data_IF_634056580944
#
_entry.id   IF_634056580944
#
_cell.length_a   1.000
_cell.length_b   1.000
_cell.length_c   1.000
_cell.angle_alpha   90.00
_cell.angle_beta   90.00
_cell.angle_gamma   90.00
#
_symmetry.space_group_name_H-M   'P 1'
#
loop_
_entity.id
_entity.type
_entity.pdbx_description
1 polymer ?
#
# COMPACT_ATOMS: atom_id res chain seq x y z
N UNK A 1 10.49 3.60 -18.91
CA UNK A 1 8.97 3.30 -17.62
C UNK A 1 9.66 2.51 -16.42
N UNK A 2 8.88 3.27 -15.39
CA UNK A 2 9.61 2.98 -14.04
C UNK A 2 8.57 1.72 -13.79
N UNK A 3 8.60 0.78 -13.74
CA UNK A 3 8.20 -0.56 -13.38
C UNK A 3 8.14 -1.19 -12.21
N UNK A 4 7.20 -1.48 -11.41
CA UNK A 4 6.87 -2.16 -10.51
C UNK A 4 6.26 -3.56 -10.28
N UNK A 5 6.98 -4.70 -9.98
CA UNK A 5 6.25 -5.56 -10.13
C UNK A 5 5.34 -6.06 -8.97
N UNK A 6 3.96 -5.77 -8.36
CA UNK A 6 3.55 -6.29 -7.10
C UNK A 6 3.14 -7.40 -7.10
N UNK A 7 3.48 -8.27 -5.75
CA UNK A 7 2.49 -9.10 -5.64
C UNK A 7 1.60 -9.36 -4.56
N UNK A 8 0.69 -9.95 -4.41
CA UNK A 8 -0.35 -9.83 -3.43
C UNK A 8 -0.07 -11.38 -2.87
N UNK A 9 -0.01 -11.91 -1.61
CA UNK A 9 -0.08 -13.63 -1.39
C UNK A 9 -1.17 -13.51 -0.04
N UNK A 10 -1.95 -14.03 -0.58
CA UNK A 10 -3.33 -14.29 -0.01
C UNK A 10 -2.82 -15.92 0.85
N UNK A 11 -2.70 -15.70 2.56
CA UNK A 11 -2.26 -16.42 3.89
C UNK A 11 -3.60 -17.20 4.44
N UNK A 12 -4.39 -16.74 4.57
CA UNK A 12 -5.21 -16.89 5.23
C UNK A 12 -6.56 -17.24 4.64
N UNK A 13 -7.26 -18.48 5.01
CA UNK A 13 -8.52 -18.81 4.65
C UNK A 13 -9.41 -18.67 6.59
N UNK A 14 -10.63 -17.36 6.21
CA UNK A 14 -11.19 -17.50 7.26
C UNK A 14 -12.10 -18.72 7.72
N UNK A 15 -12.30 -19.99 7.31
CA UNK A 15 -13.19 -20.68 7.89
C UNK A 15 -12.07 -21.70 8.48
N UNK A 16 -11.04 -21.51 8.73
CA UNK A 16 -9.73 -22.64 9.91
C UNK A 16 -8.71 -22.01 10.48
N UNK A 17 -9.07 -21.99 11.83
CA UNK A 17 -8.60 -21.47 12.52
C UNK A 17 -6.90 -22.68 12.12
N UNK A 18 -5.97 -21.83 11.62
CA UNK A 18 -4.09 -22.53 11.63
C UNK A 18 -3.44 -21.87 12.84
N UNK A 19 -2.41 -22.96 12.97
CA UNK A 19 -1.59 -22.93 13.84
C UNK A 19 -0.06 -22.17 12.91
N UNK A 20 0.54 -21.67 13.74
CA UNK A 20 1.99 -20.74 12.82
C UNK A 20 2.35 -21.31 11.97
N UNK A 21 2.88 -22.48 12.67
CA UNK A 21 4.39 -23.39 11.84
C UNK A 21 3.27 -23.68 10.17
N UNK A 22 2.07 -23.78 10.06
CA UNK A 22 1.18 -24.31 9.02
C UNK A 22 0.55 -22.76 8.28
N UNK A 23 0.43 -21.99 8.83
CA UNK A 23 0.78 -20.74 8.34
C UNK A 23 2.10 -19.96 7.43
N UNK A 24 3.03 -20.46 8.32
CA UNK A 24 4.50 -20.05 7.61
C UNK A 24 4.70 -20.75 6.42
N UNK A 25 4.57 -22.23 6.69
CA UNK A 25 4.80 -23.23 5.74
C UNK A 25 3.97 -23.15 4.51
N UNK A 26 2.68 -22.34 4.23
CA UNK A 26 1.80 -21.84 3.27
C UNK A 26 2.20 -21.09 2.80
N UNK A 27 2.68 -19.75 3.48
CA UNK A 27 3.70 -18.62 3.30
C UNK A 27 4.53 -18.58 2.11
N UNK A 28 5.71 -19.65 3.00
CA UNK A 28 6.64 -20.24 1.89
C UNK A 28 6.32 -20.58 1.14
N UNK A 29 5.70 -21.15 0.50
CA UNK A 29 4.97 -22.28 -0.83
C UNK A 29 4.72 -21.65 -1.75
N UNK A 30 3.79 -20.09 -1.32
CA UNK A 30 2.77 -19.27 -1.69
C UNK A 30 4.03 -18.35 -2.28
N UNK A 31 4.94 -18.23 -1.94
CA UNK A 31 6.11 -16.74 -1.91
C UNK A 31 6.93 -17.18 -2.73
N UNK A 32 7.12 -18.84 -2.99
CA UNK A 32 8.40 -19.53 -3.62
C UNK A 32 7.26 -19.72 -5.11
N UNK A 33 6.61 -19.76 -5.05
CA UNK A 33 5.52 -19.51 -6.17
C UNK A 33 5.48 -18.46 -6.77
N UNK A 34 4.85 -17.63 -6.29
CA UNK A 34 4.90 -16.47 -6.80
C UNK A 34 6.27 -15.43 -7.08
N UNK A 35 7.15 -15.83 -7.03
CA UNK A 35 8.87 -15.67 -6.87
C UNK A 35 9.16 -15.19 -8.43
N UNK A 36 8.31 -16.59 -9.24
CA UNK A 36 8.81 -17.17 -10.68
C UNK A 36 8.95 -15.84 -11.62
N UNK A 37 7.63 -14.50 -11.04
CA UNK A 37 7.16 -13.45 -11.54
C UNK A 37 7.80 -12.33 -11.55
N UNK A 38 8.81 -12.37 -10.19
CA UNK A 38 10.07 -11.81 -9.87
C UNK A 38 9.63 -10.39 -9.52
N UNK A 39 8.49 -10.21 -8.41
CA UNK A 39 8.32 -9.20 -8.15
C UNK A 39 9.65 -7.96 -7.22
N UNK A 40 9.26 -6.54 -7.36
CA UNK A 40 10.30 -6.07 -6.45
C UNK A 40 9.33 -5.80 -5.25
N UNK A 41 8.05 -6.47 -5.06
CA UNK A 41 7.59 -6.45 -3.26
C UNK A 41 6.42 -7.65 -3.36
N UNK A 42 6.64 -7.81 -2.22
CA UNK A 42 5.33 -9.08 -1.93
C UNK A 42 5.08 -8.72 -0.71
N UNK A 43 3.48 -8.93 -0.64
CA UNK A 43 2.57 -8.39 0.29
C UNK A 43 1.90 -9.42 0.76
N UNK A 44 1.58 -9.74 2.12
CA UNK A 44 1.30 -10.87 2.92
C UNK A 44 -0.27 -9.81 3.77
N UNK A 45 -1.00 -10.54 4.63
CA UNK A 45 -2.27 -10.38 5.38
C UNK A 45 -1.59 -9.66 6.30
N UNK A 46 -2.80 -8.63 7.05
CA UNK A 46 -2.54 -8.64 8.27
C UNK A 46 -2.18 -9.61 9.53
N UNK A 47 -1.32 -9.50 10.60
CA UNK A 47 -1.17 -10.21 11.60
C UNK A 47 -1.01 -12.02 11.12
N UNK A 48 -1.19 -12.09 10.21
CA UNK A 48 -1.17 -13.52 9.16
C UNK A 48 -0.48 -15.02 9.65
N UNK A 49 0.34 -14.93 10.38
CA UNK A 49 0.95 -15.84 11.51
C UNK A 49 0.77 -15.91 12.96
N UNK A 50 0.28 -14.74 13.81
CA UNK A 50 0.43 -14.40 15.21
C UNK A 50 -0.94 -13.83 15.60
N UNK A 51 -2.15 -13.50 14.94
CA UNK A 51 -2.69 -12.84 15.14
C UNK A 51 -3.25 -13.70 16.90
N UNK A 52 -3.80 -13.57 17.80
CA UNK A 52 -4.18 -13.76 19.09
C UNK A 52 -5.99 -14.50 18.79
N UNK A 53 -5.63 -16.30 19.02
CA UNK A 53 -6.73 -16.75 18.73
C UNK A 53 -7.82 -16.84 20.39
N UNK A 54 -7.88 -16.08 21.43
CA UNK A 54 -8.81 -15.84 22.53
C UNK A 54 -8.10 -14.24 23.02
N UNK A 55 -9.14 -13.88 23.85
CA UNK A 55 -8.87 -12.41 24.43
C UNK A 55 -8.12 -12.57 25.64
N UNK A 56 -7.99 -14.03 25.93
CA UNK A 56 -6.72 -13.48 26.76
C UNK A 56 -5.04 -13.90 26.25
N UNK A 57 -5.14 -14.81 25.19
CA UNK A 57 -3.43 -14.44 24.79
C UNK A 57 -3.76 -12.74 24.18
N UNK A 58 -4.54 -12.32 23.78
CA UNK A 58 -4.52 -10.80 23.25
C UNK A 58 -4.32 -10.15 24.49
N UNK A 59 -4.55 -9.74 25.59
CA UNK A 59 -4.12 -9.07 26.23
C UNK A 59 -2.88 -9.51 27.14
N UNK A 60 -2.15 -10.60 27.53
CA UNK A 60 -0.99 -11.14 27.34
C UNK A 60 -0.05 -11.29 26.62
N UNK A 61 -0.43 -10.89 25.41
CA UNK A 61 0.88 -10.16 24.18
C UNK A 61 1.52 -11.42 23.74
N UNK A 62 1.18 -12.64 24.34
CA UNK A 62 2.13 -13.81 24.18
C UNK A 62 2.32 -14.46 22.85
N UNK A 63 1.48 -13.87 21.98
CA UNK A 63 2.28 -14.30 20.32
C UNK A 63 2.86 -13.27 19.69
N UNK A 64 2.61 -11.77 20.43
CA UNK A 64 3.24 -11.12 19.93
C UNK A 64 4.81 -11.26 19.60
N UNK A 65 5.58 -10.73 18.71
CA UNK A 65 6.88 -11.00 18.69
C UNK A 65 7.68 -9.77 18.03
N UNK A 66 9.19 -9.49 18.22
CA UNK A 66 9.82 -8.34 17.62
C UNK A 66 10.57 -8.60 16.55
N UNK A 67 10.97 -7.86 15.97
CA UNK A 67 11.58 -7.89 14.49
C UNK A 67 13.20 -8.82 14.25
N UNK A 68 12.94 -9.81 15.65
CA UNK A 68 14.28 -10.83 15.87
C UNK A 68 13.13 -12.35 15.82
N UNK A 69 11.90 -12.26 15.73
CA UNK A 69 11.07 -13.13 15.85
C UNK A 69 11.17 -14.18 14.93
N UNK A 70 10.63 -15.53 15.20
CA UNK A 70 10.34 -16.70 13.76
C UNK A 70 9.77 -16.47 12.83
N UNK A 71 8.89 -15.48 12.89
CA UNK A 71 7.91 -14.65 11.73
C UNK A 71 8.96 -13.87 10.84
N UNK A 72 9.81 -13.46 11.43
CA UNK A 72 10.68 -12.13 10.92
C UNK A 72 11.85 -12.72 9.95
N UNK A 73 12.47 -13.88 10.53
CA UNK A 73 13.57 -14.73 10.52
C UNK A 73 13.26 -15.63 9.35
N UNK A 74 11.80 -16.19 9.32
CA UNK A 74 11.38 -16.95 7.82
C UNK A 74 11.23 -15.69 7.06
N UNK A 75 10.61 -14.64 6.80
CA UNK A 75 10.38 -14.02 5.91
C UNK A 75 11.69 -12.96 5.18
N UNK A 76 12.59 -12.92 6.04
CA UNK A 76 13.84 -12.52 6.15
C UNK A 76 14.52 -13.35 4.98
N UNK A 77 15.08 -14.54 5.24
CA UNK A 77 15.21 -15.31 4.57
C UNK A 77 14.96 -15.68 3.32
N UNK A 78 13.48 -15.41 2.89
CA UNK A 78 12.37 -15.81 1.76
C UNK A 78 13.09 -14.30 0.63
N UNK A 79 12.76 -13.24 1.64
CA UNK A 79 13.10 -11.69 1.04
C UNK A 79 14.94 -12.01 0.16
N UNK A 80 15.89 -12.69 1.12
CA UNK A 80 16.83 -12.96 0.39
C UNK A 80 17.08 -13.47 -0.71
N UNK A 81 16.65 -14.68 -0.62
CA UNK A 81 16.30 -15.55 -1.54
C UNK A 81 15.71 -15.27 -2.71
N UNK A 82 14.73 -14.56 -2.70
CA UNK A 82 14.19 -14.13 -4.11
C UNK A 82 14.95 -12.70 -3.97
N UNK A 83 15.71 -12.28 -3.60
CA UNK A 83 15.90 -10.76 -3.97
C UNK A 83 14.86 -9.75 -3.90
N UNK A 84 14.12 -9.68 -3.26
CA UNK A 84 12.42 -8.95 -3.40
C UNK A 84 12.51 -8.07 -2.10
N UNK A 85 11.13 -7.27 -1.85
CA UNK A 85 11.09 -6.52 -0.52
C UNK A 85 9.80 -7.56 -0.19
N UNK A 86 9.28 -7.68 1.06
CA UNK A 86 8.21 -8.59 1.56
C UNK A 86 7.82 -7.81 2.79
N UNK A 87 6.44 -7.38 2.63
CA UNK A 87 5.84 -6.15 3.25
C UNK A 87 4.95 -7.78 4.24
N UNK A 88 4.67 -7.72 5.04
CA UNK A 88 3.41 -8.40 6.14
C UNK A 88 3.31 -7.98 7.37
N UNK A 89 1.80 -8.35 7.51
CA UNK A 89 1.44 -7.85 8.83
C UNK A 89 1.63 -8.98 9.98
N UNK A 90 1.89 -8.01 11.72
CA UNK A 90 2.76 -8.56 12.53
C UNK A 90 2.32 -7.91 13.81
N UNK A 91 1.10 -8.91 14.33
CA UNK A 91 1.44 -8.62 16.29
C UNK A 91 2.61 -8.51 16.29
N UNK A 92 3.45 -6.65 17.01
CA UNK A 92 4.52 -6.66 16.65
C UNK A 92 5.10 -6.24 18.11
N UNK A 93 6.06 -6.48 19.20
CA UNK A 93 6.50 -6.35 20.34
C UNK A 93 7.37 -5.54 20.28
N UNK A 94 7.85 -4.23 20.86
CA UNK A 94 8.54 -3.12 21.01
C UNK A 94 8.73 -2.84 22.64
N UNK A 95 9.82 -3.43 22.85
CA UNK A 95 9.98 -3.49 24.42
C UNK A 95 8.84 -4.05 25.40
N UNK A 96 7.98 -3.48 26.19
CA UNK A 96 6.40 -4.12 26.96
C UNK A 96 5.50 -3.02 26.11
N UNK A 97 5.72 -2.59 25.05
CA UNK A 97 4.52 -2.09 24.10
C UNK A 97 4.27 -3.30 22.66
N UNK A 98 2.63 -3.25 22.73
CA UNK A 98 2.32 -3.96 21.63
C UNK A 98 1.91 -2.74 20.80
N UNK A 99 2.10 -3.78 19.01
CA UNK A 99 1.61 -2.78 17.88
C UNK A 99 1.04 -4.19 17.00
N UNK A 100 -0.15 -3.15 16.35
CA UNK A 100 -0.25 -4.47 14.86
C UNK A 100 0.32 -3.93 13.75
N UNK A 101 1.19 -3.96 13.07
CA UNK A 101 1.92 -3.57 12.58
C UNK A 101 2.08 -4.15 10.56
N UNK A 102 2.58 -3.07 10.29
CA UNK A 102 3.29 -4.10 8.51
C UNK A 102 4.81 -3.60 8.66
N UNK A 103 5.39 -4.72 9.00
CA UNK A 103 6.81 -4.55 8.73
C UNK A 103 7.49 -4.64 7.12
N UNK A 104 8.26 -4.21 6.36
CA UNK A 104 9.04 -4.32 5.28
C UNK A 104 10.36 -4.47 5.48
N UNK A 105 10.31 -5.64 4.45
CA UNK A 105 11.75 -5.98 4.23
C UNK A 105 12.42 -5.79 3.17
N UNK A 106 13.81 -5.21 3.15
CA UNK A 106 14.55 -5.31 2.11
C UNK A 106 14.51 -6.28 1.02
N UNK A 107 15.57 -6.59 -0.09
CA UNK A 107 16.09 -6.93 -0.88
C UNK A 107 16.90 -8.41 -0.29
N UNK A 108 17.73 -7.73 0.74
CA UNK A 108 18.66 -8.31 1.95
C UNK A 108 18.05 -8.73 2.96
N UNK A 109 16.64 -9.03 2.84
CA UNK A 109 15.77 -9.32 4.19
C UNK A 109 16.26 -8.95 5.29
N UNK A 110 16.34 -7.62 5.46
CA UNK A 110 16.20 -6.11 6.61
C UNK A 110 15.13 -5.95 6.69
N UNK A 111 14.61 -5.64 7.92
CA UNK A 111 13.96 -4.75 8.42
C UNK A 111 14.04 -3.32 7.95
N UNK A 112 13.31 -2.49 7.02
CA UNK A 112 13.97 -1.19 6.40
C UNK A 112 12.81 -0.27 7.02
N UNK A 113 11.24 -0.57 6.90
CA UNK A 113 10.18 0.20 7.28
C UNK A 113 9.17 -0.42 7.79
N UNK A 114 8.22 -0.16 8.97
CA UNK A 114 7.54 -0.38 9.70
C UNK A 114 6.72 0.86 9.88
N UNK A 115 5.71 0.52 9.90
CA UNK A 115 4.47 1.15 10.00
C UNK A 115 3.17 0.38 10.92
N UNK A 116 3.19 1.27 11.87
CA UNK A 116 1.92 1.12 13.09
C UNK A 116 0.79 1.57 12.68
N UNK A 117 -0.15 0.32 12.78
CA UNK A 117 -1.80 0.96 12.47
C UNK A 117 -2.20 1.88 13.04
N UNK A 118 -2.64 2.96 12.23
CA UNK A 118 -2.66 4.49 12.70
C UNK A 118 -3.80 4.32 13.70
N UNK A 119 -4.87 3.83 13.21
CA UNK A 119 -6.38 3.62 13.90
C UNK A 119 -6.61 1.84 14.06
N UNK A 120 -5.93 1.57 15.57
CA UNK A 120 -6.05 0.16 15.94
C UNK A 120 -7.94 0.19 16.25
N UNK A 121 -8.73 -1.20 16.01
CA UNK A 121 -10.37 -1.36 16.50
C UNK A 121 -10.08 -1.07 18.14
N UNK A 122 -11.14 -0.71 18.36
CA UNK A 122 -11.32 -0.45 20.43
C UNK A 122 -10.87 -1.77 20.83
N UNK A 123 -11.23 -2.71 20.16
CA UNK A 123 -10.77 -4.08 20.76
C UNK A 123 -9.62 -4.52 21.16
N UNK A 124 -9.06 -4.11 19.86
CA UNK A 124 -7.07 -3.82 20.02
C UNK A 124 -6.65 -3.26 21.17
N UNK A 125 -7.25 -1.89 20.87
CA UNK A 125 -6.44 -1.52 22.17
C UNK A 125 -7.03 -1.42 23.53
N UNK A 126 -8.02 -1.96 23.81
CA UNK A 126 -8.96 -2.22 25.42
C UNK A 126 -8.72 -3.45 25.82
N UNK A 127 -8.69 -4.46 24.79
CA UNK A 127 -8.84 -5.74 25.65
C UNK A 127 -7.34 -6.37 25.42
N UNK A 128 -6.92 -6.44 24.36
CA UNK A 128 -5.67 -6.31 24.04
C UNK A 128 -3.94 -5.80 24.31
N UNK A 129 -4.30 -4.47 24.35
CA UNK A 129 -3.13 -3.32 24.61
C UNK A 129 -2.74 -2.98 23.87
N UNK A 130 -3.08 -3.57 22.75
CA UNK A 130 -2.47 -2.66 20.94
C UNK A 130 -2.40 -1.15 21.26
N UNK A 131 -1.05 -0.04 21.08
CA UNK A 131 -0.99 1.46 21.13
C UNK A 131 -1.23 1.66 19.57
N UNK A 132 -2.23 2.92 19.18
CA UNK A 132 -1.96 3.13 17.74
C UNK A 132 -0.48 3.71 17.41
N UNK A 133 -0.17 3.81 15.93
CA UNK A 133 0.77 4.16 15.52
C UNK A 133 0.37 5.33 15.59
N UNK A 134 1.46 6.30 15.38
CA UNK A 134 2.27 7.85 14.79
C UNK A 134 1.88 8.11 13.97
N UNK A 135 1.83 9.53 13.23
CA UNK A 135 1.69 10.11 12.53
C UNK A 135 2.80 9.73 11.40
N UNK A 136 2.25 8.97 9.93
CA UNK A 136 2.76 7.54 9.46
C UNK A 136 3.74 8.33 8.20
N UNK A 137 5.80 8.18 7.89
CA UNK A 137 5.95 8.69 7.20
C UNK A 137 6.37 7.28 6.14
N UNK A 138 6.21 8.17 4.96
CA UNK A 138 6.17 7.59 3.48
C UNK A 138 7.67 6.96 3.51
N UNK A 139 8.16 5.19 2.88
CA UNK A 139 9.00 5.09 2.53
C UNK A 139 9.48 4.86 1.23
N UNK A 140 10.69 5.35 0.60
CA UNK A 140 11.07 5.31 -0.88
C UNK A 140 11.78 4.29 -0.97
N UNK A 141 11.16 3.28 -1.48
CA UNK A 141 11.93 1.98 -1.84
C UNK A 141 12.34 2.23 -3.14
N UNK A 142 13.13 1.00 -3.84
CA UNK A 142 13.92 1.38 -5.39
C UNK A 142 13.08 1.43 -6.39
N UNK A 143 11.48 1.05 -6.10
CA UNK A 143 10.53 0.85 -7.62
C UNK A 143 9.35 1.85 -6.89
N UNK A 144 9.58 2.40 -6.08
CA UNK A 144 8.65 3.75 -5.74
C UNK A 144 8.30 4.02 -4.20
N UNK A 145 7.82 5.16 -4.16
CA UNK A 145 7.40 6.03 -3.01
C UNK A 145 6.28 5.07 -2.21
N UNK A 146 6.12 4.18 -1.03
CA UNK A 146 5.62 3.39 -0.48
C UNK A 146 4.54 4.64 0.82
N UNK A 147 3.47 3.90 0.83
CA UNK A 147 2.49 4.24 2.05
C UNK A 147 1.75 3.01 2.23
N UNK A 148 1.34 2.93 3.57
CA UNK A 148 0.16 2.05 4.42
C UNK A 148 -0.45 2.20 4.92
N UNK A 149 -2.03 1.28 4.64
CA UNK A 149 -3.00 1.20 6.15
C UNK A 149 -3.56 0.07 6.20
N UNK A 150 -3.52 -0.59 7.25
CA UNK A 150 -3.82 -2.18 7.94
C UNK A 150 -5.18 -1.71 8.14
N UNK A 151 -6.29 -2.59 7.64
CA UNK A 151 -7.56 -2.85 7.58
C UNK A 151 -8.21 -1.73 7.91
N UNK A 152 -8.70 -1.53 9.33
CA UNK A 152 -9.39 -0.62 9.70
C UNK A 152 -9.26 0.99 9.60
N UNK A 153 -8.19 0.93 9.23
CA UNK A 153 -7.24 2.26 8.89
C UNK A 153 -7.61 3.12 7.75
N UNK A 154 -8.67 2.02 7.16
CA UNK A 154 -9.16 2.43 5.80
C UNK A 154 -10.73 3.21 5.52
N UNK A 155 -11.29 3.09 7.21
CA UNK A 155 -12.38 4.37 7.42
C UNK A 155 -12.20 5.68 7.25
N UNK A 156 -10.35 5.94 7.42
CA UNK A 156 -10.34 6.93 8.34
C UNK A 156 -9.59 8.01 6.71
N UNK A 157 -10.31 9.01 6.55
CA UNK A 157 -9.64 9.58 5.28
C UNK A 157 -8.58 11.21 5.92
N UNK A 158 -8.35 10.66 7.19
CA UNK A 158 -7.29 11.56 7.80
C UNK A 158 -6.07 10.92 7.55
N UNK A 159 -5.97 9.60 7.56
CA UNK A 159 -4.87 8.75 7.03
C UNK A 159 -4.40 9.10 5.59
N UNK A 160 -5.59 9.11 4.83
CA UNK A 160 -5.62 9.35 3.28
C UNK A 160 -4.81 10.70 3.22
N UNK A 161 -5.31 11.63 3.46
CA UNK A 161 -4.72 12.56 3.25
C UNK A 161 -2.84 12.64 3.73
N UNK A 162 -2.92 12.61 4.76
CA UNK A 162 -1.41 12.18 5.26
C UNK A 162 -0.70 11.95 3.92
N UNK A 163 -1.46 10.79 3.55
CA UNK A 163 -0.48 9.91 2.27
C UNK A 163 -0.67 10.79 1.29
N UNK A 164 -1.68 11.48 1.00
CA UNK A 164 -1.67 12.38 -0.50
C UNK A 164 -1.12 13.28 -0.13
N UNK A 165 -0.40 13.96 0.67
CA UNK A 165 0.33 15.08 1.52
C UNK A 165 1.60 14.59 0.52
N UNK A 166 2.06 13.24 1.45
CA UNK A 166 3.17 12.60 0.76
C UNK A 166 3.57 11.81 -0.46
N UNK A 167 2.91 12.18 -1.25
CA UNK A 167 2.80 11.84 -2.98
C UNK A 167 3.30 10.45 -2.81
N UNK A 168 2.52 9.59 -2.15
CA UNK A 168 2.64 8.32 -2.29
C UNK A 168 2.38 7.31 -3.80
N UNK A 169 3.03 6.54 -4.05
CA UNK A 169 2.61 6.20 -5.64
C UNK A 169 2.09 4.49 -5.30
N UNK A 170 2.81 3.96 -4.10
CA UNK A 170 1.58 2.37 -3.77
C UNK A 170 1.50 2.53 -2.71
N UNK A 171 0.23 2.59 -2.12
CA UNK A 171 -0.17 1.85 -0.74
C UNK A 171 -0.58 0.50 -0.88
N UNK A 172 0.00 -0.18 0.40
CA UNK A 172 0.03 -1.40 0.83
C UNK A 172 -1.11 -1.74 2.00
N UNK A 173 -1.74 -2.34 1.46
CA UNK A 173 -2.96 -2.50 2.48
C UNK A 173 -3.48 -4.15 2.82
N UNK A 174 -1.98 -4.56 4.14
CA UNK A 174 -2.55 -6.02 4.79
C UNK A 174 -3.97 -5.78 5.54
N UNK A 175 -4.76 -6.69 5.37
CA UNK A 175 -5.78 -6.86 5.83
C UNK A 175 -6.41 -8.03 6.63
N UNK A 176 -7.30 -7.94 7.69
CA UNK A 176 -8.40 -8.56 8.38
C UNK A 176 -9.90 -8.19 7.48
N UNK A 177 -9.85 -7.74 6.97
CA UNK A 177 -10.85 -7.03 6.65
C UNK A 177 -11.55 -6.82 5.36
N UNK A 178 -12.30 -7.19 4.13
CA UNK A 178 -12.02 -7.19 3.18
C UNK A 178 -11.81 -5.77 2.40
N UNK A 179 -12.64 -4.71 2.88
CA UNK A 179 -12.71 -3.52 2.43
C UNK A 179 -13.13 -2.97 1.03
N UNK A 180 -13.62 -4.12 0.58
CA UNK A 180 -14.40 -4.03 -0.95
C UNK A 180 -14.21 -2.49 -1.58
N UNK A 181 -15.46 -1.60 -1.58
CA UNK A 181 -15.11 -0.75 -2.52
C UNK A 181 -14.81 0.58 -1.77
N UNK A 182 -14.17 0.45 -0.50
CA UNK A 182 -13.45 1.71 -0.01
C UNK A 182 -12.00 1.58 -0.55
N UNK A 183 -11.75 0.31 -1.17
CA UNK A 183 -9.97 0.33 -1.60
C UNK A 183 -10.02 1.72 -3.20
N UNK A 184 -10.93 1.79 -3.60
CA UNK A 184 -11.69 2.21 -5.36
C UNK A 184 -12.00 3.70 -4.58
N UNK A 185 -12.50 3.95 -3.64
CA UNK A 185 -12.81 4.94 -3.40
C UNK A 185 -11.39 5.94 -3.16
N UNK A 186 -10.27 5.42 -1.93
CA UNK A 186 -8.98 5.94 -1.84
C UNK A 186 -8.38 6.19 -3.22
N UNK A 187 -8.66 4.69 -4.15
CA UNK A 187 -7.78 4.85 -5.19
C UNK A 187 -7.87 6.66 -6.15
N UNK A 188 -9.16 6.10 -6.35
CA UNK A 188 -10.09 7.62 -7.16
C UNK A 188 -9.70 9.01 -6.86
N UNK A 189 -9.80 8.60 -5.00
CA UNK A 189 -10.02 10.20 -4.81
C UNK A 189 -8.33 10.57 -4.39
N UNK A 190 -7.60 10.24 -4.29
CA UNK A 190 -5.99 10.53 -3.73
C UNK A 190 -5.27 10.04 -5.13
N UNK A 191 -5.72 9.22 -5.90
CA UNK A 191 -4.51 8.94 -7.29
C UNK A 191 -3.62 8.22 -7.28
N UNK A 192 -3.02 7.21 -6.09
CA UNK A 192 -1.95 6.08 -5.82
C UNK A 192 -2.25 5.14 -6.13
N UNK A 193 -1.65 3.89 -6.75
CA UNK A 193 -1.87 2.98 -6.50
C UNK A 193 -1.95 1.93 -5.63
N UNK A 194 -2.40 0.81 -5.82
CA UNK A 194 -2.97 0.20 -4.52
C UNK A 194 -2.97 -1.54 -4.44
N UNK A 195 -1.90 -2.09 -3.22
CA UNK A 195 -1.93 -3.16 -3.35
C UNK A 195 -2.77 -3.65 -2.25
N UNK A 196 -4.08 -4.81 -2.19
CA UNK A 196 -4.92 -5.02 -1.47
C UNK A 196 -4.26 -6.77 -0.76
N UNK A 197 -4.09 -7.16 0.05
CA UNK A 197 -3.79 -8.62 0.47
C UNK A 197 -5.00 -8.66 2.35
N UNK A 198 -6.25 -9.25 1.74
CA UNK A 198 -6.85 -9.74 2.75
C UNK A 198 -6.91 -10.92 3.24
N UNK A 199 -7.30 -11.44 4.31
CA UNK A 199 -7.76 -12.67 4.48
C UNK A 199 -9.16 -13.45 3.91
N UNK A 200 -10.02 -13.02 2.69
CA UNK A 200 -10.70 -12.96 1.87
C UNK A 200 -10.28 -13.51 0.37
N UNK A 201 -11.09 -13.72 -0.19
CA UNK A 201 -10.49 -14.12 -1.86
C UNK A 201 -10.77 -13.08 -2.68
N UNK A 202 -10.95 -11.50 -1.76
CA UNK A 202 -11.16 -10.40 -2.89
C UNK A 202 -9.89 -9.53 -2.78
N UNK A 203 -8.20 -10.14 -3.06
CA UNK A 203 -7.23 -9.60 -2.96
C UNK A 203 -7.20 -8.96 -3.99
N UNK A 204 -6.68 -7.51 -4.30
CA UNK A 204 -6.59 -7.33 -5.78
C UNK A 204 -5.60 -5.72 -6.00
N UNK A 205 -4.90 -6.13 -6.83
CA UNK A 205 -3.91 -4.50 -7.07
C UNK A 205 -4.83 -3.70 -8.02
N UNK A 206 -5.24 -2.67 -7.53
CA UNK A 206 -5.60 -1.25 -8.40
C UNK A 206 -3.97 -0.24 -8.99
N UNK A 207 -4.61 0.10 -9.86
CA UNK A 207 -4.03 0.97 -10.23
C UNK A 207 -4.19 2.76 -10.24
N UNK A 208 -3.67 3.17 -10.48
CA UNK A 208 -3.97 5.13 -9.75
C UNK A 208 -5.35 5.65 -10.65
N UNK A 209 -5.96 4.78 -11.55
CA UNK A 209 -6.73 4.91 -12.17
C UNK A 209 -8.45 4.30 -11.60
N UNK A 210 -8.10 3.20 -10.61
CA UNK A 210 -9.00 2.40 -10.21
C UNK A 210 -9.19 0.96 -10.99
N UNK A 211 -8.49 1.20 -12.30
CA UNK A 211 -8.39 -0.50 -12.84
C UNK A 211 -8.03 -1.60 -11.93
N UNK A 212 -8.33 -2.66 -12.46
CA UNK A 212 -7.81 -3.87 -11.72
C UNK A 212 -7.17 -4.49 -12.64
N UNK A 213 -5.70 -4.75 -12.06
CA UNK A 213 -4.41 -5.35 -12.61
C UNK A 213 -4.29 -6.41 -12.41
N UNK A 214 -4.18 -7.20 -11.15
CA UNK A 214 -4.63 -8.48 -11.34
C UNK A 214 -5.82 -8.79 -9.94
N UNK A 215 -6.00 -9.80 -9.88
CA UNK A 215 -7.29 -10.35 -7.90
C UNK A 215 -6.56 -11.93 -8.08
N UNK A 216 -6.74 -12.26 -6.83
CA UNK A 216 -6.86 -13.69 -6.60
C UNK A 216 -7.84 -14.05 -6.40
N UNK A 217 -7.83 -15.51 -6.55
CA UNK A 217 -9.47 -16.18 -6.24
C UNK A 217 -8.84 -17.61 -5.35
N UNK A 218 -9.75 -18.21 -5.13
CA UNK A 218 -9.56 -19.76 -4.59
C UNK A 218 -8.77 -20.35 -5.11
N UNK A 219 -8.86 -20.37 -6.70
CA UNK A 219 -7.73 -21.37 -7.17
C UNK A 219 -6.24 -20.96 -7.24
N UNK A 220 -6.32 -19.40 -7.29
CA UNK A 220 -5.20 -18.80 -7.46
C UNK A 220 -5.05 -18.17 -6.63
N UNK A 221 -4.12 -18.36 -4.95
CA UNK A 221 -4.08 -17.81 -4.17
C UNK A 221 -3.28 -16.68 -3.94
N UNK A 222 -2.61 -16.72 -4.74
CA UNK A 222 -1.55 -14.97 -4.62
C UNK A 222 -1.53 -14.91 -6.74
N UNK A 223 -1.14 -13.59 -6.77
CA UNK A 223 -0.97 -13.22 -8.17
C UNK A 223 -0.24 -11.50 -8.24
N UNK A 224 0.51 -11.16 -9.38
CA UNK A 224 1.26 -10.45 -9.60
C UNK A 224 0.82 -9.23 -10.65
N UNK A 225 0.51 -8.29 -10.57
CA UNK A 225 0.17 -6.80 -10.87
C UNK A 225 1.68 -6.37 -11.60
N UNK A 226 1.43 -5.77 -12.56
CA UNK A 226 2.73 -4.56 -13.23
C UNK A 226 2.15 -3.05 -13.51
N UNK A 227 2.08 -2.53 -11.92
CA UNK A 227 2.64 -1.27 -12.63
C UNK A 227 3.52 -0.16 -12.87
N UNK A 228 2.96 0.93 -13.54
CA UNK A 228 3.88 2.12 -14.14
C UNK A 228 3.57 3.17 -13.33
N UNK A 229 4.81 3.21 -11.78
CA UNK A 229 4.57 4.28 -10.70
C UNK A 229 5.09 5.65 -11.09
N UNK A 230 5.64 5.75 -12.64
CA UNK A 230 5.96 6.93 -12.87
C UNK A 230 4.32 7.69 -13.56
N UNK A 231 3.55 8.03 -12.75
CA UNK A 231 2.06 8.40 -13.32
C UNK A 231 1.66 9.30 -12.06
N UNK A 232 0.94 10.37 -12.27
CA UNK A 232 0.31 11.18 -11.96
C UNK A 232 -1.11 11.62 -11.73
N UNK A 233 -1.92 11.80 -10.70
CA UNK A 233 -3.35 12.35 -11.27
C UNK A 233 -3.77 13.83 -11.11
N UNK A 234 -3.39 14.39 -12.07
CA UNK A 234 -4.17 15.93 -11.82
C UNK A 234 -5.14 16.20 -12.03
N UNK A 235 -5.54 17.80 -11.38
CA UNK A 235 -7.46 17.99 -11.77
C UNK A 235 -7.32 18.46 -13.30
N UNK A 236 -7.66 18.50 -14.26
CA UNK A 236 -7.96 19.36 -15.32
C UNK A 236 -7.94 20.65 -15.51
N UNK A 237 -9.03 21.39 -14.42
CA UNK A 237 -8.84 22.63 -14.42
C UNK A 237 -7.50 23.57 -14.25
N UNK A 238 -6.90 24.17 -14.68
CA UNK A 238 -6.10 24.76 -14.68
C UNK A 238 -4.61 24.10 -15.90
N UNK A 239 -4.72 22.85 -16.40
CA UNK A 239 -3.74 22.02 -16.14
C UNK A 239 -3.60 21.47 -17.94
N UNK A 240 -4.65 21.58 -18.52
CA UNK A 240 -4.81 21.23 -20.13
C UNK A 240 -3.37 21.68 -20.79
N UNK A 241 -3.89 22.65 -20.24
CA UNK A 241 -3.27 24.06 -21.06
C UNK A 241 -1.32 23.33 -21.37
N UNK A 242 -0.84 23.16 -19.89
CA UNK A 242 0.51 22.66 -19.41
C UNK A 242 0.77 21.26 -19.93
N UNK A 243 -0.37 20.52 -19.57
CA UNK A 243 0.01 19.04 -20.16
C UNK A 243 0.04 18.88 -21.75
N UNK A 244 -1.06 19.87 -22.56
CA UNK A 244 -0.75 19.68 -24.17
C UNK A 244 0.69 20.52 -24.40
N UNK A 245 1.25 21.50 -23.82
CA UNK A 245 3.14 21.42 -24.13
C UNK A 245 3.77 20.69 -23.73
N UNK A 246 3.47 19.88 -22.61
CA UNK A 246 3.93 18.38 -22.11
C UNK A 246 4.50 17.32 -23.19
N UNK A 247 2.91 16.88 -23.89
CA UNK A 247 2.94 16.29 -25.08
C UNK A 247 3.51 17.00 -26.40
N UNK A 248 3.53 17.58 -26.32
CA UNK A 248 4.08 18.70 -27.54
C UNK A 248 6.07 18.01 -27.71
N UNK A 249 6.25 18.48 -26.55
CA UNK A 249 8.12 18.44 -26.27
C UNK A 249 8.24 16.95 -26.29
N UNK A 250 7.42 16.45 -25.67
CA UNK A 250 7.78 14.79 -25.35
C UNK A 250 6.45 13.88 -26.32
N UNK A 251 6.95 14.16 -27.52
CA UNK A 251 5.91 13.18 -28.44
C UNK A 251 5.88 11.45 -28.12
N UNK A 252 5.08 10.58 -27.76
CA UNK A 252 4.91 9.20 -27.70
C UNK A 252 5.74 8.78 -26.10
N UNK A 253 6.34 9.70 -25.53
CA UNK A 253 6.86 9.36 -24.60
C UNK A 253 6.14 9.85 -23.24
N UNK A 254 5.32 10.56 -23.16
CA UNK A 254 4.13 10.81 -22.66
C UNK A 254 2.82 10.67 -23.11
N UNK A 255 2.09 9.75 -22.13
CA UNK A 255 0.69 9.47 -22.51
C UNK A 255 0.09 10.02 -21.19
N UNK A 256 -1.29 10.39 -21.63
CA UNK A 256 -2.51 11.35 -21.08
C UNK A 256 -3.63 10.54 -20.93
N UNK A 257 -4.24 10.11 -20.01
CA UNK A 257 -5.62 8.85 -19.90
C UNK A 257 -6.72 10.29 -19.22
N UNK A 258 -7.71 10.60 -20.32
CA UNK A 258 -8.70 11.51 -19.77
C UNK A 258 -9.93 10.89 -18.85
N UNK A 259 -10.15 11.16 -17.66
CA UNK A 259 -10.85 10.36 -16.58
C UNK A 259 -11.71 11.58 -16.42
N UNK A 260 -12.68 12.63 -17.37
CA UNK A 260 -13.38 13.15 -16.92
C UNK A 260 -14.58 13.22 -16.10
N UNK A 261 -14.85 12.08 -16.34
CA UNK A 261 -16.34 11.79 -14.95
C UNK A 261 -15.67 12.12 -14.00
N UNK A 262 -14.53 11.91 -13.28
CA UNK A 262 -13.75 12.75 -11.96
C UNK A 262 -13.28 14.16 -12.39
N UNK A 263 -13.24 14.61 -13.33
CA UNK A 263 -12.51 15.87 -13.68
C UNK A 263 -11.06 15.81 -13.72
N UNK A 264 -10.47 14.62 -13.38
CA UNK A 264 -9.24 14.83 -13.28
C UNK A 264 -8.65 13.57 -14.52
N UNK A 265 -7.01 14.16 -14.69
CA UNK A 265 -6.22 13.05 -16.03
C UNK A 265 -5.13 12.59 -15.21
N UNK A 266 -4.74 11.67 -16.09
CA UNK A 266 -3.51 10.73 -15.56
C UNK A 266 -2.32 11.21 -16.61
N UNK A 267 -1.05 11.83 -15.89
CA UNK A 267 0.09 12.05 -16.70
C UNK A 267 0.85 10.75 -16.61
N UNK A 268 1.27 9.65 -17.77
CA UNK A 268 1.99 8.53 -17.57
C UNK A 268 3.33 8.97 -18.35
N UNK A 269 4.33 8.50 -17.81
CA UNK A 269 5.73 8.96 -18.56
C UNK A 269 6.18 7.10 -18.83
N UNK A 270 6.58 7.06 -20.12
CA UNK A 270 6.98 5.63 -20.81
C UNK A 270 8.48 5.75 -20.94
N UNK A 271 8.95 6.92 -20.99
CA UNK A 271 10.96 7.07 -21.52
C UNK A 271 11.25 6.74 -19.98
N UNK A 272 12.30 5.94 -20.02
CA UNK A 272 13.46 5.82 -18.81
C UNK A 272 14.13 7.14 -18.33
N UNK A 273 14.20 7.35 -17.23
CA UNK A 273 14.69 8.56 -16.60
C UNK A 273 14.03 9.73 -17.00
N UNK A 274 12.46 9.50 -17.25
CA UNK A 274 11.79 11.21 -17.54
C UNK A 274 10.49 11.08 -16.33
N UNK A 275 10.74 11.24 -15.23
CA UNK A 275 9.85 11.21 -14.59
C UNK A 275 8.93 12.47 -14.32
N UNK A 276 7.20 12.07 -14.37
CA UNK A 276 6.28 12.99 -14.01
C UNK A 276 6.34 14.16 -13.52
N UNK A 277 7.19 13.63 -11.83
CA UNK A 277 7.56 14.94 -11.00
C UNK A 277 8.61 15.98 -11.57
N UNK A 278 9.22 15.65 -12.55
CA UNK A 278 10.33 16.40 -13.59
C UNK A 278 9.18 17.36 -14.39
N UNK A 279 8.69 16.58 -14.90
CA UNK A 279 7.45 17.26 -16.02
C UNK A 279 6.47 17.65 -15.32
N UNK A 280 5.88 17.76 -14.14
CA UNK A 280 5.28 18.70 -13.58
C UNK A 280 5.72 19.67 -12.58
N UNK A 281 7.38 19.52 -12.78
CA UNK A 281 7.73 21.09 -12.45
C UNK A 281 8.34 22.01 -13.87
N UNK A 282 8.41 21.20 -14.86
CA UNK A 282 9.00 22.02 -15.95
C UNK A 282 8.12 22.80 -16.55
N UNK A 283 6.35 22.01 -16.52
CA UNK A 283 5.40 23.08 -17.43
C UNK A 283 4.66 23.42 -16.01
N UNK A 284 4.77 24.09 -14.87
CA UNK A 284 3.80 24.31 -14.34
C UNK A 284 2.65 23.78 -14.03
N UNK A 285 2.98 22.45 -14.04
CA UNK A 285 1.25 21.84 -13.58
C UNK A 285 1.16 21.51 -12.33
N UNK A 286 -0.03 21.66 -11.91
CA UNK A 286 -0.48 21.85 -9.89
C UNK A 286 -1.28 20.80 -10.05
N UNK A 287 -0.34 20.01 -8.88
CA UNK A 287 -0.85 18.66 -8.54
C UNK A 287 -2.15 18.53 -8.15
N UNK A 288 -2.78 17.05 -8.54
CA UNK A 288 -4.14 17.15 -7.57
C UNK A 288 -4.37 17.99 -5.60
N UNK A 289 -3.18 17.18 -5.01
CA UNK A 289 -3.09 17.94 -3.80
C UNK A 289 -3.49 19.63 -3.77
N UNK A 290 -2.35 19.93 -4.65
CA UNK A 290 -2.24 21.45 -4.24
C UNK A 290 -3.74 22.09 -4.81
N UNK A 291 -3.74 21.81 -5.62
CA UNK A 291 -5.28 22.08 -6.48
C UNK A 291 -6.56 21.85 -5.18
N UNK A 292 -6.52 20.96 -4.57
CA UNK A 292 -7.61 20.56 -3.52
C UNK A 292 -6.82 21.94 -2.54
N UNK A 293 -5.96 21.79 -1.85
CA UNK A 293 -5.26 22.61 -0.67
C UNK A 293 -5.87 24.25 -1.02
N UNK A 294 -4.92 24.87 -2.33
CA UNK A 294 -5.77 25.82 -3.35
C UNK A 294 -7.31 26.38 -2.87
N UNK A 295 -8.13 25.13 -3.10
CA UNK A 295 -9.62 25.32 -3.20
C UNK A 295 -10.34 25.20 -1.79
N UNK A 296 -9.07 25.26 -0.62
CA UNK A 296 -9.61 24.57 0.89
C UNK A 296 -8.92 26.12 1.26
N UNK A 297 -8.10 26.69 0.54
CA UNK A 297 -7.63 27.99 1.43
C UNK A 297 -8.37 28.95 0.92
N UNK A 298 -8.98 29.47 -0.76
CA UNK A 298 -9.58 30.29 -0.88
C UNK A 298 -11.10 30.10 -0.74
N UNK A 299 -11.66 29.47 -0.21
CA UNK A 299 -12.85 28.75 0.80
C UNK A 299 -12.85 29.69 2.19
N UNK A 300 -11.67 29.33 2.71
CA UNK A 300 -11.37 30.05 4.32
C UNK A 300 -11.27 31.41 3.76
N UNK A 301 -10.61 31.92 2.94
CA UNK A 301 -10.80 33.21 2.48
C UNK A 301 -11.77 34.43 2.42
N UNK A 302 -12.68 33.43 1.86
CA UNK A 302 -14.22 33.79 1.77
C UNK A 302 -15.00 33.64 3.40
N UNK A 303 -14.49 33.16 4.23
CA UNK A 303 -15.17 32.82 5.48
C UNK A 303 -15.81 31.75 5.50
N UNK A 304 -15.71 30.95 4.51
CA UNK A 304 -16.20 29.53 4.81
C UNK A 304 -15.40 28.65 6.03
N UNK A 305 -16.46 28.04 6.57
CA UNK A 305 -16.12 26.89 7.95
C UNK A 305 -14.97 26.03 7.15
#
# INVERSE_FOLDING_TARGET
MREARVSIVNTAKVAVREDRDTLLARARERIDGVSRDRPDVILLTEQFANCPTDNNECGTHKTAEDLKGPITEELSALARKHGCHIAYGLLRKDADRAFNSMVLLDRGGKPVWIYDKFTPVPYEMEQCGVLPGGEPKAYDADFGRLGAAICFDINFGELAEMWFKQDIELLLFPSAFPAGRLLDSWVVRYGFALAGSTWYDNNRILDCTGAVLARTSDYCPYTTGVLNLNRRVVHMDGNMGAIDRMRTKYPGDVIVEDMRDEAVVVITSLKKGLEVKDLIREFGVETLYDYFQRSRRVRKEHGGV
#
